data_IF_899329664668
#
_entry.id   IF_899329664668
#
_cell.length_a   1.000
_cell.length_b   1.000
_cell.length_c   1.000
_cell.angle_alpha   90.00
_cell.angle_beta   90.00
_cell.angle_gamma   90.00
#
_symmetry.space_group_name_H-M   'P 1'
#
loop_
_entity.id
_entity.type
_entity.pdbx_description
1 polymer ?
#
# COMPACT_ATOMS: atom_id res chain seq x y z
N UNK A 1 -3.79 -10.04 -11.69
CA UNK A 1 -2.96 -11.25 -11.39
C UNK A 1 -2.59 -11.57 -12.73
N UNK A 2 -1.19 -12.47 -11.95
CA UNK A 2 -0.53 -13.26 -13.09
C UNK A 2 -0.16 -14.56 -12.86
N UNK A 3 0.45 -15.46 -13.66
CA UNK A 3 0.62 -17.13 -13.23
C UNK A 3 2.11 -17.01 -12.62
N UNK A 4 2.99 -16.25 -12.11
CA UNK A 4 3.74 -16.35 -11.23
C UNK A 4 3.64 -15.09 -9.75
N UNK A 5 4.33 -15.75 -8.83
CA UNK A 5 4.65 -14.99 -7.87
C UNK A 5 5.89 -14.92 -7.35
N UNK A 6 5.98 -14.21 -6.71
CA UNK A 6 7.37 -14.24 -5.78
C UNK A 6 6.95 -14.75 -4.13
N UNK A 7 8.15 -15.44 -3.56
CA UNK A 7 8.06 -15.88 -2.33
C UNK A 7 8.96 -15.44 -1.40
N UNK A 8 8.92 -14.40 -0.20
CA UNK A 8 9.79 -14.66 0.98
C UNK A 8 9.78 -15.45 2.20
N UNK A 9 11.02 -15.73 2.61
CA UNK A 9 11.02 -16.03 4.37
C UNK A 9 10.66 -15.59 5.19
N UNK A 10 9.54 -15.73 6.04
CA UNK A 10 9.06 -14.78 6.66
C UNK A 10 7.31 -14.00 6.68
N UNK A 11 6.77 -13.59 7.48
CA UNK A 11 5.75 -12.96 7.43
C UNK A 11 5.62 -11.09 7.56
N UNK A 12 6.03 -10.62 5.85
CA UNK A 12 6.81 -9.39 5.52
C UNK A 12 5.79 -8.40 5.30
N UNK A 13 4.70 -9.06 5.33
CA UNK A 13 3.25 -8.07 4.54
C UNK A 13 3.02 -7.15 4.94
N UNK A 14 3.90 -6.66 6.26
CA UNK A 14 3.31 -5.13 6.71
C UNK A 14 4.79 -4.15 6.34
N UNK A 15 6.01 -5.00 6.09
CA UNK A 15 6.70 -4.22 5.45
C UNK A 15 6.75 -3.54 4.18
N UNK A 16 6.10 -5.08 3.14
CA UNK A 16 5.68 -4.48 2.17
C UNK A 16 4.64 -3.80 1.56
N UNK A 17 3.68 -3.50 2.38
CA UNK A 17 2.65 -2.49 3.00
C UNK A 17 3.73 -1.05 2.78
N UNK A 18 3.90 -1.12 3.96
CA UNK A 18 5.11 0.17 3.85
C UNK A 18 5.85 0.90 3.04
N UNK A 19 6.37 -0.18 2.52
CA UNK A 19 7.07 0.38 1.24
C UNK A 19 6.32 0.62 0.33
N UNK A 20 5.48 -0.41 -0.56
CA UNK A 20 4.27 -0.03 -1.32
C UNK A 20 3.45 1.62 -1.34
N UNK A 21 3.21 2.19 0.03
CA UNK A 21 2.73 3.42 0.34
C UNK A 21 4.18 4.12 -0.01
N UNK A 22 5.07 4.06 0.82
CA UNK A 22 6.36 5.03 -0.21
C UNK A 22 6.18 5.31 -1.27
N UNK A 23 6.71 4.50 -2.20
CA UNK A 23 6.48 4.54 -3.72
C UNK A 23 4.87 4.10 -4.36
N UNK A 24 3.79 4.81 -3.42
CA UNK A 24 2.47 5.07 -4.02
C UNK A 24 2.01 3.80 -5.26
N UNK A 25 2.30 2.78 -4.42
CA UNK A 25 2.05 1.75 -5.19
C UNK A 25 0.76 1.22 -4.84
N UNK A 26 -0.94 1.09 -4.73
CA UNK A 26 -1.50 0.67 -4.44
C UNK A 26 -1.48 -0.63 -4.16
N UNK A 27 -2.28 -1.58 -2.79
CA UNK A 27 -2.02 -2.78 -2.16
C UNK A 27 -3.25 -3.16 -2.55
N UNK A 28 -3.74 -3.99 -3.48
CA UNK A 28 -4.68 -4.38 -4.24
C UNK A 28 -5.50 -5.77 -4.04
N UNK A 29 -4.52 -6.30 -2.56
CA UNK A 29 -4.90 -7.70 -2.24
C UNK A 29 -3.74 -8.19 -1.33
N UNK A 30 -4.15 -7.91 0.53
CA UNK A 30 -3.32 -8.80 1.03
C UNK A 30 -4.19 -9.20 2.23
N UNK A 31 -3.68 -10.24 3.34
CA UNK A 31 -3.73 -10.47 4.23
C UNK A 31 -3.44 -10.17 5.65
N UNK A 32 -2.79 -9.36 5.82
CA UNK A 32 -2.07 -8.62 6.86
C UNK A 32 -3.27 -7.97 7.58
N UNK A 33 -3.02 -8.33 9.08
CA UNK A 33 -3.82 -8.13 10.06
C UNK A 33 -4.03 -6.06 10.36
N UNK A 34 -4.86 -5.52 10.27
CA UNK A 34 -5.18 -4.42 10.10
C UNK A 34 -4.57 -3.15 11.02
N UNK A 35 -3.82 -3.86 11.93
CA UNK A 35 -2.86 -2.92 13.19
C UNK A 35 -1.62 -3.26 12.90
N UNK A 36 -1.30 -3.91 11.76
CA UNK A 36 0.06 -4.30 11.06
C UNK A 36 0.36 -3.22 9.94
N UNK A 37 -0.62 -2.68 9.22
CA UNK A 37 -0.76 -1.46 8.54
C UNK A 37 -0.19 -0.08 8.68
N UNK A 38 0.41 0.03 8.11
CA UNK A 38 1.75 1.52 8.41
C UNK A 38 1.60 1.98 7.20
N UNK A 39 1.30 3.31 7.90
CA UNK A 39 1.70 4.05 5.89
C UNK A 39 1.62 5.56 6.58
N UNK A 40 1.92 6.69 5.83
CA UNK A 40 2.67 7.79 6.14
C UNK A 40 0.78 8.14 6.74
N UNK A 41 0.98 8.96 7.57
CA UNK A 41 0.01 9.76 8.30
C UNK A 41 -0.87 10.43 7.51
N UNK A 42 -0.53 11.06 6.14
CA UNK A 42 -1.15 11.60 5.20
C UNK A 42 -2.98 10.80 4.57
N UNK A 43 -2.26 9.33 4.58
CA UNK A 43 -3.46 8.34 3.88
C UNK A 43 -4.60 8.56 4.88
N UNK A 44 -4.23 8.94 5.99
CA UNK A 44 -5.57 8.99 7.11
C UNK A 44 -6.49 10.12 6.44
N UNK A 45 -6.08 11.05 6.18
CA UNK A 45 -7.23 11.93 5.38
C UNK A 45 -8.02 11.87 4.43
N UNK A 46 -7.64 10.41 3.33
CA UNK A 46 -8.25 10.01 2.43
C UNK A 46 -9.19 8.87 2.72
N UNK A 47 -9.45 8.73 4.07
CA UNK A 47 -10.47 7.73 4.40
C UNK A 47 -9.84 6.75 5.45
N UNK A 48 -10.69 6.55 6.68
CA UNK A 48 -10.22 5.83 7.95
C UNK A 48 -11.33 4.25 7.82
N UNK A 49 -12.72 4.57 7.48
CA UNK A 49 -13.38 3.20 7.31
C UNK A 49 -12.92 2.16 6.22
N UNK A 50 -12.50 2.66 5.14
CA UNK A 50 -12.04 1.92 4.14
C UNK A 50 -10.52 2.12 3.91
N UNK A 51 -9.34 0.94 4.47
CA UNK A 51 -8.10 1.47 4.25
C UNK A 51 -7.79 1.34 3.31
N UNK A 52 -8.53 0.53 2.35
CA UNK A 52 -7.97 0.31 1.13
C UNK A 52 -8.62 1.09 0.14
N UNK A 53 -9.46 1.68 0.24
CA UNK A 53 -9.98 3.05 -0.87
C UNK A 53 -9.20 4.15 -0.59
N UNK A 54 -8.63 4.33 0.64
CA UNK A 54 -7.77 5.21 1.30
C UNK A 54 -6.40 5.50 0.47
N UNK A 55 -5.95 3.77 0.46
CA UNK A 55 -4.60 3.88 -0.61
C UNK A 55 -4.93 4.04 -1.97
N UNK A 56 -5.79 3.55 -2.54
CA UNK A 56 -5.93 4.03 -4.15
C UNK A 56 -6.32 5.40 -4.33
N UNK A 57 -6.76 5.74 -3.15
CA UNK A 57 -7.25 7.69 -3.20
C UNK A 57 -5.41 8.49 -3.07
N UNK A 58 -5.13 8.16 -2.66
CA UNK A 58 -3.64 8.37 -1.94
C UNK A 58 -2.69 8.47 -2.60
N UNK A 59 -3.14 7.35 -3.58
CA UNK A 59 -1.71 6.82 -4.33
C UNK A 59 -1.80 7.54 -5.63
N UNK A 60 -3.20 7.62 -6.29
CA UNK A 60 -3.85 8.13 -7.32
C UNK A 60 -3.07 9.72 -6.81
N UNK A 61 -3.66 10.43 -6.03
CA UNK A 61 -3.23 11.83 -5.70
C UNK A 61 -1.49 12.03 -5.69
N UNK A 62 -0.73 11.65 -4.78
CA UNK A 62 0.53 11.75 -5.05
C UNK A 62 1.00 11.65 -5.89
N UNK A 63 0.78 10.21 -6.48
CA UNK A 63 1.43 9.59 -8.00
C UNK A 63 2.76 9.13 -7.51
N UNK A 64 3.54 8.78 -8.53
CA UNK A 64 4.85 7.98 -8.67
C UNK A 64 6.05 9.26 -7.92
N UNK A 65 6.79 8.65 -7.30
CA UNK A 65 7.41 9.53 -6.71
C UNK A 65 8.72 10.11 -7.37
N UNK A 66 8.62 9.21 -8.88
CA UNK A 66 9.60 9.74 -9.99
C UNK A 66 9.24 9.62 -10.97
N UNK A 67 9.14 10.79 -12.55
CA UNK A 67 8.57 10.41 -13.59
C UNK A 67 7.15 10.48 -13.70
N UNK A 68 6.63 11.71 -13.08
CA UNK A 68 5.83 12.02 -13.81
C UNK A 68 6.00 13.69 -14.17
N UNK A 69 5.82 13.51 -15.41
CA UNK A 69 5.79 14.62 -16.55
C UNK A 69 4.52 14.67 -17.66
#
# INVERSE_FOLDING_TARGET
GANHAAVSYGHIGADLITLASMLRIPVAMHNVSPQRVFRPSAWGAFGTGDPEGADFRACANFGPLYGKR
#
